data_IF_356804702845
#
_entry.id   IF_356804702845
#
_cell.length_a   1.000
_cell.length_b   1.000
_cell.length_c   1.000
_cell.angle_alpha   90.00
_cell.angle_beta   90.00
_cell.angle_gamma   90.00
#
_symmetry.space_group_name_H-M   'P 1'
#
loop_
_entity.id
_entity.type
_entity.pdbx_description
1 polymer ?
#
# COMPACT_ATOMS: atom_id res chain seq x y z
N UNK A 1 3.83 40.66 36.96
CA UNK A 1 3.41 39.17 37.36
C UNK A 1 2.83 38.84 35.54
N UNK A 2 3.64 37.81 34.92
CA UNK A 2 3.65 37.45 33.79
C UNK A 2 2.36 36.05 33.75
N UNK A 3 1.59 35.65 33.94
CA UNK A 3 0.93 34.64 33.55
C UNK A 3 1.31 33.44 32.48
N UNK A 4 2.23 32.57 32.50
CA UNK A 4 2.65 32.00 31.36
C UNK A 4 1.22 30.92 30.82
N UNK A 5 0.18 31.37 29.82
CA UNK A 5 -0.96 30.57 29.70
C UNK A 5 -0.03 29.44 28.78
N UNK A 6 0.05 27.99 29.44
CA UNK A 6 -0.18 27.13 29.00
C UNK A 6 -0.96 26.85 27.32
N UNK A 7 -0.07 26.76 26.71
CA UNK A 7 -1.27 26.34 25.33
C UNK A 7 -1.92 25.09 25.84
N UNK A 8 -3.16 24.80 25.95
CA UNK A 8 -3.82 23.92 25.85
C UNK A 8 -4.40 23.27 24.85
N UNK A 9 -3.95 23.70 23.56
CA UNK A 9 -4.42 23.24 22.47
C UNK A 9 -2.58 23.11 21.64
N UNK A 10 -1.83 23.01 22.25
CA UNK A 10 -0.79 22.27 21.87
C UNK A 10 -1.13 20.74 22.19
N UNK A 11 -1.38 20.60 21.06
CA UNK A 11 -2.35 19.14 21.05
C UNK A 11 -0.80 18.06 20.52
N UNK A 12 -0.56 17.29 21.75
CA UNK A 12 0.58 16.43 21.32
C UNK A 12 0.51 15.19 20.00
N UNK A 13 0.60 15.88 18.60
CA UNK A 13 0.15 15.50 17.81
C UNK A 13 1.20 14.70 17.15
N UNK A 14 2.41 14.58 17.18
CA UNK A 14 3.32 14.04 16.88
C UNK A 14 3.73 12.59 17.60
N UNK A 15 2.99 12.46 19.39
CA UNK A 15 3.05 11.38 19.56
C UNK A 15 1.77 10.37 19.63
N UNK A 16 0.55 11.08 18.69
CA UNK A 16 -0.57 10.14 18.72
C UNK A 16 -0.74 9.41 17.48
N UNK A 17 -0.16 9.94 16.88
CA UNK A 17 0.17 9.56 15.33
C UNK A 17 0.65 8.05 15.01
N UNK A 18 1.53 7.68 15.54
CA UNK A 18 2.38 6.20 15.41
C UNK A 18 1.95 5.16 15.96
N UNK A 19 1.17 4.09 14.63
CA UNK A 19 0.73 3.09 14.61
C UNK A 19 0.92 1.96 16.16
N UNK A 20 0.35 1.50 16.57
CA UNK A 20 1.19 0.18 17.71
C UNK A 20 1.81 -0.49 16.86
N UNK A 21 2.65 -1.62 17.68
CA UNK A 21 3.22 -2.57 16.76
C UNK A 21 2.44 -3.36 16.83
N UNK A 22 1.12 -3.78 17.13
CA UNK A 22 0.67 -4.93 16.70
C UNK A 22 -0.15 -3.73 15.47
N UNK A 23 -0.78 -3.28 15.28
CA UNK A 23 -1.29 -2.62 14.08
C UNK A 23 -0.58 -2.49 13.09
N UNK A 24 0.79 -2.01 13.05
CA UNK A 24 2.25 -2.08 11.64
C UNK A 24 1.99 -3.34 11.57
N UNK A 25 2.68 -4.86 12.57
CA UNK A 25 2.30 -5.96 11.90
C UNK A 25 1.24 -6.12 11.12
N UNK A 26 -0.09 -5.98 11.64
CA UNK A 26 -1.31 -6.51 11.18
C UNK A 26 -1.14 -6.00 9.90
N UNK A 27 -1.06 -4.78 9.57
CA UNK A 27 -0.82 -3.87 7.99
C UNK A 27 0.05 -4.40 6.94
N UNK A 28 1.19 -4.91 7.49
CA UNK A 28 2.57 -5.77 6.79
C UNK A 28 2.31 -7.05 6.53
N UNK A 29 1.19 -7.58 7.38
CA UNK A 29 0.79 -9.27 7.13
C UNK A 29 -0.29 -9.16 5.88
N UNK A 30 -0.84 -7.91 6.19
CA UNK A 30 -1.94 -8.06 5.53
C UNK A 30 -1.56 -7.51 3.95
N UNK A 31 -0.73 -6.60 3.99
CA UNK A 31 0.24 -6.54 2.30
C UNK A 31 0.88 -7.45 2.13
N UNK A 32 2.06 -8.31 2.90
CA UNK A 32 2.28 -9.50 2.34
C UNK A 32 1.34 -10.61 1.94
N UNK A 33 0.40 -10.58 2.57
CA UNK A 33 -0.64 -11.72 2.17
C UNK A 33 -1.11 -11.57 0.40
N UNK A 34 -1.10 -10.04 0.51
CA UNK A 34 -1.71 -9.57 -0.85
C UNK A 34 -0.73 -10.06 -2.01
N UNK A 35 -0.06 -9.58 -1.50
CA UNK A 35 1.66 -9.73 -2.28
C UNK A 35 1.85 -11.29 -2.56
N UNK A 36 1.73 -12.04 -1.83
CA UNK A 36 1.73 -13.36 -2.16
C UNK A 36 0.63 -14.52 -3.01
N UNK A 37 -0.46 -13.51 -2.85
CA UNK A 37 -1.68 -13.91 -3.98
C UNK A 37 -1.60 -13.69 -5.21
N UNK A 38 -1.17 -12.02 -5.34
CA UNK A 38 -0.32 -11.89 -6.62
C UNK A 38 0.57 -12.59 -7.44
N UNK A 39 1.69 -13.14 -6.79
CA UNK A 39 2.69 -13.52 -7.11
C UNK A 39 2.40 -15.22 -7.19
N UNK A 40 1.18 -15.21 -6.60
CA UNK A 40 0.59 -17.11 -7.24
C UNK A 40 -0.29 -16.83 -8.47
N UNK A 41 -0.60 -15.61 -8.38
CA UNK A 41 -1.38 -15.55 -9.73
C UNK A 41 -0.78 -15.10 -11.05
N UNK A 42 -1.49 -16.05 -11.94
CA UNK A 42 -0.67 -16.57 -13.48
C UNK A 42 -0.84 -15.47 -14.25
N UNK A 43 -2.75 -14.89 -14.04
CA UNK A 43 -2.91 -13.95 -15.06
C UNK A 43 -3.83 -13.17 -13.75
N UNK A 44 -4.08 -11.61 -14.76
CA UNK A 44 -4.67 -10.21 -14.26
C UNK A 44 -6.34 -10.86 -13.27
N UNK A 45 -5.98 -11.12 -12.02
CA UNK A 45 -7.45 -11.30 -11.44
C UNK A 45 -8.33 -10.82 -11.11
N UNK A 46 -8.46 -9.61 -11.65
CA UNK A 46 -9.62 -8.65 -11.37
C UNK A 46 -10.18 -8.76 -12.91
N UNK A 47 -11.13 -8.93 -12.69
CA UNK A 47 -12.19 -8.64 -14.11
C UNK A 47 -12.94 -7.33 -14.04
N UNK A 48 -13.02 -6.11 -13.36
CA UNK A 48 -13.47 -5.11 -13.26
C UNK A 48 -12.34 -4.44 -13.08
N UNK A 49 -11.64 -3.38 -13.95
CA UNK A 49 -10.07 -2.57 -13.94
C UNK A 49 -10.65 -1.70 -12.41
N UNK A 50 -12.12 -1.23 -11.99
CA UNK A 50 -12.18 -0.65 -10.84
C UNK A 50 -11.65 -1.61 -9.56
N UNK A 51 -11.97 -2.88 -9.47
CA UNK A 51 -11.23 -3.38 -8.27
C UNK A 51 -9.85 -3.55 -8.04
N UNK A 52 -9.14 -3.89 -9.54
CA UNK A 52 -7.59 -3.73 -9.69
C UNK A 52 -7.70 -1.81 -8.86
N UNK A 53 -8.07 -1.27 -9.27
CA UNK A 53 -7.31 0.22 -8.51
C UNK A 53 -7.81 0.61 -6.91
N UNK A 54 -9.19 0.02 -6.98
CA UNK A 54 -9.84 -0.10 -5.50
C UNK A 54 -7.97 -0.69 -4.35
N UNK A 55 -7.84 -2.30 -5.35
CA UNK A 55 -6.47 -2.35 -4.30
C UNK A 55 -5.46 -2.43 -4.57
N UNK A 56 -4.99 -1.43 -5.28
CA UNK A 56 -3.81 -0.56 -5.35
C UNK A 56 -3.96 0.48 -4.79
N UNK A 57 -5.02 1.27 -4.85
CA UNK A 57 -5.04 2.40 -3.69
C UNK A 57 -5.59 1.89 -2.07
N UNK A 58 -5.92 0.94 -2.14
CA UNK A 58 -5.51 0.04 -0.44
C UNK A 58 -4.38 -0.03 0.16
N UNK A 59 -3.76 -0.60 -1.03
CA UNK A 59 -2.20 -1.41 -0.71
C UNK A 59 -1.40 -0.06 -0.25
N UNK A 60 -1.65 1.23 -1.67
CA UNK A 60 -0.87 2.44 -1.04
C UNK A 60 -0.82 3.12 0.11
N UNK A 61 -2.29 2.93 0.66
CA UNK A 61 -2.91 3.68 1.60
C UNK A 61 -1.97 3.09 3.02
N UNK A 62 -2.01 1.94 3.11
CA UNK A 62 -1.52 1.08 3.75
C UNK A 62 0.07 0.59 3.99
N UNK A 63 0.35 1.11 2.67
CA UNK A 63 2.14 1.58 2.63
C UNK A 63 2.10 2.82 3.55
N UNK A 64 1.51 3.86 2.90
CA UNK A 64 1.94 5.28 3.68
C UNK A 64 2.00 4.98 4.77
N UNK A 65 1.05 4.20 5.48
CA UNK A 65 1.19 4.09 7.11
C UNK A 65 2.32 3.23 8.11
N UNK A 66 3.18 2.51 7.19
CA UNK A 66 4.05 1.82 7.55
C UNK A 66 5.42 2.61 7.75
N UNK A 67 5.28 3.93 6.68
CA UNK A 67 6.38 4.81 7.14
C UNK A 67 7.98 4.35 6.47
N UNK A 68 9.10 4.20 6.62
CA UNK A 68 10.15 3.61 5.75
C UNK A 68 10.46 2.08 5.36
N UNK A 69 9.49 1.36 5.82
CA UNK A 69 9.32 0.23 5.67
C UNK A 69 8.26 -0.25 4.24
N UNK A 70 7.18 0.91 3.89
CA UNK A 70 6.27 1.15 2.45
C UNK A 70 7.00 1.12 1.55
N UNK A 71 7.57 1.54 1.31
CA UNK A 71 8.08 1.96 -0.43
C UNK A 71 8.70 0.60 -0.87
N UNK A 72 9.21 -0.06 -0.02
CA UNK A 72 9.39 -1.58 -0.21
C UNK A 72 9.06 -1.98 -0.87
N UNK A 73 7.91 -2.00 0.02
CA UNK A 73 6.17 -3.44 -0.27
C UNK A 73 5.77 -2.80 -1.32
N UNK A 74 5.49 -1.25 -1.68
CA UNK A 74 4.98 -0.76 -2.79
C UNK A 74 6.08 -1.00 -4.00
N UNK A 75 7.18 -0.85 -4.05
CA UNK A 75 7.80 -1.32 -5.48
C UNK A 75 7.60 -3.14 -5.93
N UNK A 76 7.76 -3.69 -4.88
CA UNK A 76 7.47 -5.10 -5.18
C UNK A 76 5.53 -5.24 -5.64
N UNK A 77 4.74 -4.58 -5.11
CA UNK A 77 3.57 -5.03 -5.59
C UNK A 77 3.44 -4.21 -7.01
N UNK A 78 4.00 -3.17 -7.45
CA UNK A 78 3.88 -2.51 -8.61
C UNK A 78 4.64 -3.02 -9.52
N UNK A 79 5.80 -3.81 -9.85
CA UNK A 79 6.35 -4.94 -10.18
C UNK A 79 5.72 -6.00 -10.95
N UNK A 80 4.97 -6.56 -9.44
CA UNK A 80 3.78 -7.96 -9.43
C UNK A 80 2.49 -7.17 -10.61
N UNK A 81 2.39 -5.68 -10.01
CA UNK A 81 0.84 -5.57 -11.12
C UNK A 81 1.51 -5.60 -12.76
N UNK A 82 2.77 -4.68 -12.81
CA UNK A 82 2.96 -5.01 -14.48
C UNK A 82 3.19 -6.17 -14.98
N UNK A 83 3.73 -7.24 -14.18
CA UNK A 83 3.63 -8.46 -14.32
C UNK A 83 2.07 -8.66 -14.95
N UNK A 84 1.41 -8.75 -14.27
CA UNK A 84 -0.04 -9.26 -14.15
C UNK A 84 -0.34 -8.65 -15.64
N UNK A 85 -0.05 -7.19 -15.81
CA UNK A 85 -1.13 -6.29 -16.47
C UNK A 85 -0.51 -6.88 -18.28
N UNK A 86 0.91 -7.18 -18.14
CA UNK A 86 1.80 -7.78 -19.53
C UNK A 86 0.64 -9.00 -19.88
N UNK A 87 0.19 -9.78 -18.90
CA UNK A 87 -0.37 -11.29 -19.21
C UNK A 87 -1.92 -10.85 -19.85
N UNK A 88 -2.73 -9.86 -19.64
CA UNK A 88 -3.77 -9.04 -19.78
C UNK A 88 -3.69 -8.45 -21.24
N UNK A 89 -2.76 -7.91 -22.02
CA UNK A 89 -1.88 -7.37 -23.11
C UNK A 89 -1.49 -8.04 -23.72
N UNK A 90 -1.72 -8.94 -24.33
CA UNK A 90 -0.90 -9.32 -25.68
C UNK A 90 -1.01 -9.21 -27.05
N UNK A 91 -0.31 -7.47 -26.95
CA UNK A 91 -0.78 -6.81 -27.76
C UNK A 91 0.32 -6.44 -28.55
N UNK A 92 0.76 -7.01 -29.52
CA UNK A 92 1.19 -6.54 -31.06
C UNK A 92 2.95 -7.48 -31.00
N UNK A 93 3.61 -8.54 -30.50
CA UNK A 93 4.19 -9.46 -31.14
C UNK A 93 3.44 -10.12 -32.49
N UNK A 94 3.97 -10.01 -33.86
CA UNK A 94 3.35 -10.17 -34.84
C UNK A 94 2.92 -9.57 -35.87
N UNK A 95 3.39 -8.60 -36.53
CA UNK A 95 2.77 -7.69 -38.36
C UNK A 95 4.25 -7.82 -38.69
N UNK A 96 4.74 -8.95 -38.48
CA UNK A 96 5.93 -9.30 -39.71
C UNK A 96 5.33 -9.80 -41.12
#
# INVERSE_FOLDING_TARGET
>A
MSCSQADLFAQDNAKRNKLSDTQRLMIQSRLEATLAWLETAEAFPWRNPLDAVHEENRFQRDTEKLGDEGPLLWARFDEEMNRLHATRSPSVALRG
#
